data_IF_328600417545
#
_entry.id   IF_328600417545
#
_cell.length_a   1.000
_cell.length_b   1.000
_cell.length_c   1.000
_cell.angle_alpha   90.00
_cell.angle_beta   90.00
_cell.angle_gamma   90.00
#
_symmetry.space_group_name_H-M   'P 1'
#
loop_
_entity.id
_entity.type
_entity.pdbx_description
1 polymer ?
#
# COMPACT_ATOMS: atom_id res chain seq x y z
N UNK A 1 29.76 58.41 70.31
CA UNK A 1 29.89 56.80 69.98
C UNK A 1 29.83 56.68 68.82
N UNK A 2 30.46 55.60 67.78
CA UNK A 2 30.23 55.57 66.61
C UNK A 2 29.79 54.11 66.39
N UNK A 3 29.02 54.26 65.60
CA UNK A 3 28.17 53.06 64.75
C UNK A 3 28.35 52.95 63.52
N UNK A 4 28.63 51.77 63.21
CA UNK A 4 29.31 51.45 61.53
C UNK A 4 28.35 51.91 60.65
N UNK A 5 29.23 52.05 59.46
CA UNK A 5 27.86 52.03 58.48
C UNK A 5 27.82 50.90 57.92
N UNK A 6 26.63 50.17 56.92
CA UNK A 6 26.39 49.14 56.84
C UNK A 6 26.70 49.81 54.86
N UNK A 7 27.29 48.92 54.37
CA UNK A 7 28.16 48.59 53.11
C UNK A 7 26.62 47.97 52.44
N UNK A 8 26.27 48.83 51.16
CA UNK A 8 25.25 48.28 50.27
C UNK A 8 25.68 47.11 49.00
N UNK A 9 25.71 46.06 49.18
CA UNK A 9 26.25 45.01 48.19
C UNK A 9 25.05 45.12 47.36
N UNK A 10 25.80 45.58 46.42
CA UNK A 10 24.79 45.45 44.70
C UNK A 10 24.29 44.47 44.40
N UNK A 11 23.04 43.81 44.21
CA UNK A 11 22.49 42.09 44.05
C UNK A 11 22.79 42.80 42.36
N UNK A 12 24.22 41.76 41.80
CA UNK A 12 24.00 41.72 40.17
C UNK A 12 22.52 40.41 40.05
N UNK A 13 22.09 41.39 38.76
CA UNK A 13 21.00 40.31 38.41
C UNK A 13 21.32 39.97 37.21
N UNK A 14 21.99 38.49 37.48
CA UNK A 14 21.67 37.70 36.32
C UNK A 14 20.62 37.45 35.98
N UNK A 15 20.13 38.05 34.49
CA UNK A 15 19.08 37.58 33.45
C UNK A 15 19.76 36.39 33.34
N UNK A 16 19.45 35.29 33.36
CA UNK A 16 19.10 33.74 33.24
C UNK A 16 18.29 33.96 31.84
N UNK A 17 19.48 33.49 30.42
CA UNK A 17 19.23 33.62 28.99
C UNK A 17 18.14 32.61 29.51
N UNK A 18 17.09 32.28 29.44
CA UNK A 18 15.56 31.84 29.54
C UNK A 18 15.86 30.35 28.26
N UNK A 19 16.85 29.46 28.35
CA UNK A 19 16.95 28.01 27.43
C UNK A 19 15.29 28.01 27.38
N UNK A 20 14.98 28.13 26.67
CA UNK A 20 13.56 27.54 26.02
C UNK A 20 14.13 25.41 25.90
N UNK A 21 13.61 25.36 27.09
CA UNK A 21 13.96 23.97 26.94
C UNK A 21 12.87 23.41 25.89
N UNK A 22 13.15 22.33 25.18
CA UNK A 22 11.98 22.17 24.49
C UNK A 22 11.56 20.51 24.92
N UNK A 23 10.28 20.44 25.58
CA UNK A 23 10.13 19.10 25.62
C UNK A 23 9.52 18.28 24.34
N UNK A 24 9.37 17.13 24.90
CA UNK A 24 9.23 16.32 24.14
C UNK A 24 7.21 16.65 23.25
N UNK A 25 6.85 17.56 23.94
CA UNK A 25 5.39 17.82 23.95
C UNK A 25 5.24 18.99 22.60
N UNK A 26 6.45 19.68 22.78
CA UNK A 26 6.81 20.73 21.90
C UNK A 26 7.48 20.31 20.92
N UNK A 27 8.19 19.04 20.49
CA UNK A 27 8.23 18.41 19.14
C UNK A 27 7.55 18.17 18.28
N UNK A 28 6.18 18.16 19.31
CA UNK A 28 4.84 17.05 18.21
C UNK A 28 5.11 15.69 17.95
N UNK A 29 4.10 15.12 17.96
CA UNK A 29 3.72 13.79 17.81
C UNK A 29 3.92 13.82 16.67
N UNK A 30 4.37 12.81 15.73
CA UNK A 30 4.47 12.33 14.05
C UNK A 30 3.12 11.92 13.90
N UNK A 31 2.43 11.90 12.88
CA UNK A 31 1.09 11.20 12.68
C UNK A 31 1.31 9.92 11.84
N UNK A 32 0.97 9.28 12.07
CA UNK A 32 0.90 7.98 11.08
C UNK A 32 0.57 8.08 9.54
N UNK A 33 -0.59 8.56 9.68
CA UNK A 33 -1.03 9.12 8.09
C UNK A 33 -1.56 10.81 8.24
N UNK A 34 -0.89 11.72 8.11
CA UNK A 34 -1.38 13.00 7.22
C UNK A 34 -1.31 13.42 5.85
N UNK A 35 -2.35 14.17 6.05
CA UNK A 35 -2.56 14.67 4.51
C UNK A 35 -2.34 16.63 4.89
N UNK A 36 -1.12 17.27 4.15
CA UNK A 36 -0.78 17.94 4.50
C UNK A 36 -1.03 19.49 3.30
N UNK A 37 -1.84 20.22 3.46
CA UNK A 37 -2.38 20.87 2.53
C UNK A 37 -1.47 22.77 2.46
N UNK A 38 -1.60 23.32 0.96
CA UNK A 38 -0.68 24.19 0.95
C UNK A 38 -2.49 25.02 1.13
N UNK A 39 -1.57 26.30 1.37
CA UNK A 39 -2.73 27.76 1.40
C UNK A 39 -4.38 27.85 0.78
N UNK A 40 -3.93 27.05 -0.27
CA UNK A 40 -4.95 27.27 -1.40
C UNK A 40 -6.04 26.31 -1.25
N UNK A 41 -5.75 25.25 -0.83
CA UNK A 41 -6.38 24.28 -0.43
C UNK A 41 -7.40 23.94 1.01
N UNK A 42 -7.02 25.18 1.78
CA UNK A 42 -7.41 25.27 2.84
C UNK A 42 -9.54 24.84 2.94
N UNK A 43 -9.73 26.05 2.42
CA UNK A 43 -10.97 26.47 2.39
C UNK A 43 -12.21 24.88 1.61
N UNK A 44 -11.81 23.97 1.14
CA UNK A 44 -12.04 22.71 1.11
C UNK A 44 -12.04 21.75 1.95
N UNK A 45 -11.37 22.27 3.12
CA UNK A 45 -11.71 21.20 4.68
C UNK A 45 -12.20 22.35 5.41
N UNK A 46 -12.55 23.16 5.41
CA UNK A 46 -13.50 24.25 6.02
C UNK A 46 -14.96 23.77 6.19
N UNK A 47 -15.57 23.96 7.43
CA UNK A 47 -17.02 23.75 7.33
C UNK A 47 -17.78 23.94 6.53
N UNK A 48 -17.43 25.53 6.66
CA UNK A 48 -18.75 26.48 5.48
C UNK A 48 -18.11 25.89 4.12
N UNK A 49 -17.34 25.18 3.57
CA UNK A 49 -17.40 24.61 2.01
C UNK A 49 -17.53 22.75 2.21
N UNK A 50 -18.67 22.62 3.03
CA UNK A 50 -19.52 22.00 3.21
C UNK A 50 -18.84 20.30 3.87
N UNK A 51 -17.21 20.50 4.36
CA UNK A 51 -16.85 19.61 4.56
C UNK A 51 -16.70 18.14 4.07
N UNK A 52 -16.54 18.07 2.34
CA UNK A 52 -16.75 17.37 1.52
C UNK A 52 -15.29 16.33 1.44
N UNK A 53 -14.36 16.87 1.71
CA UNK A 53 -12.88 16.18 2.05
C UNK A 53 -13.23 15.35 2.77
N UNK A 54 -13.41 16.02 4.25
CA UNK A 54 -13.14 15.41 5.36
C UNK A 54 -14.76 14.29 5.52
N UNK A 55 -15.74 14.38 4.70
CA UNK A 55 -16.48 12.98 4.92
C UNK A 55 -16.17 11.99 3.77
N UNK A 56 -15.25 12.32 3.16
CA UNK A 56 -14.86 11.74 2.22
C UNK A 56 -13.72 10.65 2.40
N UNK A 57 -12.67 11.56 3.20
CA UNK A 57 -11.41 11.25 3.89
C UNK A 57 -12.08 9.85 4.73
N UNK A 58 -13.14 10.48 5.52
CA UNK A 58 -13.91 9.57 6.79
C UNK A 58 -14.65 8.03 6.15
N UNK A 59 -15.30 8.29 4.72
CA UNK A 59 -15.78 7.11 3.95
C UNK A 59 -14.31 5.97 3.52
N UNK A 60 -13.25 6.74 3.43
CA UNK A 60 -12.37 5.93 2.87
C UNK A 60 -11.52 5.03 3.82
N UNK A 61 -11.44 5.32 5.38
CA UNK A 61 -10.87 4.97 5.92
C UNK A 61 -11.94 4.18 6.79
N UNK A 62 -12.99 4.23 6.55
CA UNK A 62 -14.33 3.32 6.83
C UNK A 62 -14.03 1.96 5.84
N UNK A 63 -13.86 2.22 4.32
CA UNK A 63 -13.63 1.19 3.61
C UNK A 63 -12.42 0.50 3.54
N UNK A 64 -11.54 1.33 3.70
CA UNK A 64 -10.39 0.49 3.71
C UNK A 64 -10.14 -0.75 5.23
N UNK A 65 -10.54 -0.15 6.05
CA UNK A 65 -10.64 -0.55 7.40
C UNK A 65 -11.46 -1.99 7.39
N UNK A 66 -12.26 -1.82 6.79
CA UNK A 66 -13.26 -3.07 6.42
C UNK A 66 -12.43 -4.09 5.28
N UNK A 67 -12.04 -3.46 4.38
CA UNK A 67 -11.24 -4.06 3.17
C UNK A 67 -10.01 -4.90 3.88
N UNK A 68 -9.51 -3.93 4.77
CA UNK A 68 -7.54 -4.78 4.84
C UNK A 68 -8.39 -5.54 6.31
N UNK A 69 -8.87 -5.71 7.07
CA UNK A 69 -9.43 -6.37 8.30
C UNK A 69 -8.82 -5.60 9.34
N UNK A 70 -8.30 -4.95 9.44
CA UNK A 70 -7.82 -3.92 10.51
C UNK A 70 -8.43 -2.26 10.69
N UNK A 71 -8.58 -1.91 11.89
CA UNK A 71 -8.93 -0.25 11.82
C UNK A 71 -7.51 0.84 11.38
N UNK A 72 -7.73 1.03 10.63
CA UNK A 72 -6.61 2.50 10.03
C UNK A 72 -6.89 3.40 11.23
N UNK A 73 -5.66 4.05 11.37
CA UNK A 73 -5.02 5.06 11.91
C UNK A 73 -5.75 6.37 11.63
N UNK A 74 -6.44 7.39 12.39
CA UNK A 74 -6.63 8.39 11.92
C UNK A 74 -5.81 9.32 10.96
N UNK A 75 -6.60 9.50 10.18
CA UNK A 75 -5.71 10.50 8.94
C UNK A 75 -5.90 11.72 9.45
N UNK A 76 -5.03 12.50 9.69
CA UNK A 76 -4.89 14.05 10.43
C UNK A 76 -4.66 14.96 8.93
N UNK A 77 -5.28 15.67 8.98
CA UNK A 77 -5.37 16.92 8.39
C UNK A 77 -5.03 18.39 8.35
N UNK A 78 -3.64 18.59 8.26
CA UNK A 78 -3.13 19.89 8.21
C UNK A 78 -2.75 20.36 7.19
N UNK A 79 -2.70 22.01 7.62
CA UNK A 79 -2.06 23.11 6.78
C UNK A 79 -0.19 23.15 7.11
N UNK A 80 0.24 23.46 5.77
CA UNK A 80 1.62 23.67 5.20
C UNK A 80 1.86 24.36 4.70
N UNK A 81 2.51 25.67 5.68
CA UNK A 81 2.28 27.01 4.44
C UNK A 81 3.54 26.92 3.81
N UNK A 82 4.56 25.95 3.52
CA UNK A 82 6.25 25.97 3.08
C UNK A 82 5.59 25.04 1.50
N UNK A 83 4.20 24.57 1.52
CA UNK A 83 4.19 23.70 0.49
C UNK A 83 3.35 24.91 -0.68
N UNK A 84 3.35 24.67 -1.83
CA UNK A 84 2.73 25.73 -3.08
C UNK A 84 1.66 25.65 -2.52
N UNK A 85 0.72 26.30 -2.92
CA UNK A 85 -0.64 27.10 -2.31
C UNK A 85 -1.75 25.88 -3.36
N UNK A 86 -1.42 25.10 -4.39
CA UNK A 86 -2.23 24.57 -4.93
C UNK A 86 -1.94 22.59 -4.61
N UNK A 87 -0.77 22.39 -4.09
CA UNK A 87 0.02 21.53 -3.58
C UNK A 87 -0.62 20.79 -2.26
N UNK A 88 -0.64 19.32 -2.15
CA UNK A 88 -0.90 18.82 -1.01
C UNK A 88 0.00 17.46 -0.80
N UNK A 89 0.17 17.02 0.02
CA UNK A 89 1.62 15.68 0.61
C UNK A 89 0.62 14.87 1.54
N UNK A 90 0.53 13.43 1.15
CA UNK A 90 0.13 12.35 1.84
C UNK A 90 1.66 11.74 2.37
N UNK A 91 1.48 12.20 3.88
CA UNK A 91 2.67 11.73 4.52
C UNK A 91 2.26 10.21 5.58
N UNK A 92 2.79 9.75 5.45
CA UNK A 92 2.97 8.25 6.50
C UNK A 92 4.40 7.89 7.55
N UNK A 93 4.26 8.30 8.36
CA UNK A 93 5.17 8.07 9.64
C UNK A 93 5.96 9.12 9.25
N UNK A 94 6.07 10.40 9.17
CA UNK A 94 6.80 11.45 8.74
C UNK A 94 7.13 11.51 7.86
N UNK A 95 7.12 10.67 6.38
CA UNK A 95 7.69 10.23 5.44
C UNK A 95 6.69 10.99 3.85
N UNK A 96 7.09 11.25 3.60
CA UNK A 96 6.24 12.29 1.93
C UNK A 96 5.80 10.82 0.89
N UNK A 97 5.07 10.10 0.71
CA UNK A 97 4.50 8.87 0.10
C UNK A 97 3.66 9.42 -1.40
N UNK A 98 3.22 10.15 -1.35
CA UNK A 98 2.49 11.14 -2.35
C UNK A 98 2.66 12.33 -2.47
N UNK A 99 2.46 13.18 -3.28
CA UNK A 99 2.04 14.39 -4.19
C UNK A 99 1.39 15.06 -5.24
N UNK A 100 0.31 15.41 -4.41
CA UNK A 100 -0.47 15.92 -6.00
C UNK A 100 -0.81 17.41 -5.81
N UNK A 101 -1.18 18.13 -7.15
CA UNK A 101 -1.35 19.61 -7.63
C UNK A 101 -3.25 18.88 -8.06
N UNK A 102 -3.79 20.49 -7.36
CA UNK A 102 -5.13 20.94 -7.71
C UNK A 102 -5.69 22.12 -8.23
N UNK A 103 -6.12 22.14 -9.16
CA UNK A 103 -6.75 23.20 -9.61
C UNK A 103 -8.28 23.46 -8.94
N UNK A 104 -7.93 24.45 -7.81
CA UNK A 104 -9.13 25.17 -7.25
C UNK A 104 -10.18 25.70 -8.56
N UNK A 105 -11.37 25.04 -7.80
CA UNK A 105 -12.28 25.74 -8.28
C UNK A 105 -12.50 24.91 -9.50
N UNK A 106 -11.83 23.71 -10.35
CA UNK A 106 -12.06 23.23 -11.71
C UNK A 106 -12.43 21.58 -11.54
N UNK A 107 -12.99 20.99 -12.21
CA UNK A 107 -12.64 19.52 -12.23
C UNK A 107 -11.74 18.61 -12.99
N UNK A 108 -11.46 17.73 -12.63
CA UNK A 108 -10.52 17.13 -13.61
C UNK A 108 -11.17 15.82 -14.44
N UNK A 109 -10.96 15.99 -15.46
CA UNK A 109 -11.34 15.49 -17.00
C UNK A 109 -10.71 14.31 -17.30
N UNK A 110 -10.49 12.98 -16.48
CA UNK A 110 -9.24 11.86 -16.69
C UNK A 110 -9.69 11.05 -18.33
N UNK A 111 -9.06 10.64 -18.96
CA UNK A 111 -8.89 9.93 -20.06
C UNK A 111 -8.40 8.80 -20.06
N UNK A 112 -9.59 8.13 -19.90
CA UNK A 112 -9.48 6.15 -19.57
C UNK A 112 -9.10 5.53 -21.17
N UNK A 113 -8.51 6.17 -21.69
CA UNK A 113 -7.31 5.69 -22.75
C UNK A 113 -7.84 5.41 -24.10
N UNK A 114 -9.72 6.23 -24.44
CA UNK A 114 -10.49 6.00 -25.50
C UNK A 114 -11.32 7.14 -25.46
N UNK A 115 -10.92 8.26 -25.78
CA UNK A 115 -12.01 9.67 -26.19
C UNK A 115 -12.16 9.92 -27.27
N UNK A 116 -13.49 10.08 -27.40
CA UNK A 116 -13.93 10.35 -28.70
C UNK A 116 -13.26 11.84 -29.49
N UNK A 117 -13.12 13.07 -28.52
CA UNK A 117 -13.08 13.96 -28.87
C UNK A 117 -11.79 14.37 -27.78
N UNK A 118 -10.87 15.21 -28.14
CA UNK A 118 -10.22 16.22 -27.08
C UNK A 118 -10.89 17.07 -26.86
N UNK A 119 -10.69 17.76 -24.92
CA UNK A 119 -11.44 18.74 -24.80
C UNK A 119 -10.59 20.10 -24.35
N UNK A 120 -10.52 21.05 -24.33
CA UNK A 120 -9.81 22.54 -23.94
C UNK A 120 -9.57 22.08 -22.22
N UNK A 121 -8.48 22.57 -21.71
CA UNK A 121 -8.18 22.61 -20.64
C UNK A 121 -6.80 22.69 -20.14
N UNK A 122 -6.83 22.41 -18.69
CA UNK A 122 -5.28 22.82 -18.17
C UNK A 122 -4.84 21.48 -18.38
N UNK A 123 -3.43 21.30 -19.27
CA UNK A 123 -3.19 19.71 -19.10
C UNK A 123 -2.75 19.17 -17.72
N UNK A 124 -2.98 17.74 -17.50
CA UNK A 124 -2.52 17.42 -16.11
C UNK A 124 -2.70 15.99 -16.40
N UNK A 125 -2.28 15.55 -15.36
CA UNK A 125 -2.32 13.83 -14.75
C UNK A 125 -2.97 13.56 -13.91
N UNK A 126 -3.66 12.48 -13.54
CA UNK A 126 -4.33 11.61 -11.98
C UNK A 126 -3.64 11.72 -11.38
N UNK A 127 -3.04 11.70 -10.11
CA UNK A 127 -2.24 11.77 -9.45
C UNK A 127 -2.61 10.11 -8.47
N UNK A 128 -3.73 9.71 -8.84
CA UNK A 128 -3.80 8.17 -8.39
C UNK A 128 -2.97 7.11 -9.03
N UNK A 129 -3.52 7.28 -10.36
CA UNK A 129 -3.00 5.87 -11.50
C UNK A 129 -2.21 6.90 -12.25
N UNK A 130 -1.62 8.21 -12.87
CA UNK A 130 -0.75 8.84 -14.00
C UNK A 130 -1.55 9.10 -14.81
N UNK A 131 -2.91 8.24 -14.88
CA UNK A 131 -3.56 8.57 -16.53
C UNK A 131 -3.74 9.77 -17.02
N UNK A 132 -3.48 10.61 -18.37
CA UNK A 132 -3.51 11.74 -18.61
C UNK A 132 -4.92 12.72 -18.49
N UNK A 133 -5.05 13.65 -18.18
CA UNK A 133 -6.28 14.30 -17.25
C UNK A 133 -6.20 15.79 -18.02
N UNK A 134 -7.62 16.73 -17.78
CA UNK A 134 -7.40 18.16 -18.14
C UNK A 134 -8.56 18.86 -16.78
N UNK A 135 -7.88 19.65 -16.32
CA UNK A 135 -8.57 20.23 -15.43
C UNK A 135 -9.64 21.15 -16.63
N UNK A 136 -10.76 21.52 -16.11
CA UNK A 136 -11.93 21.65 -17.01
C UNK A 136 -13.01 22.78 -15.94
N UNK A 137 -13.23 23.65 -16.47
CA UNK A 137 -14.83 24.45 -15.59
C UNK A 137 -15.59 23.63 -15.45
N UNK A 138 -16.80 23.21 -14.34
CA UNK A 138 -17.40 22.63 -13.80
C UNK A 138 -18.80 23.20 -14.94
N UNK A 139 -18.90 23.72 -15.44
CA UNK A 139 -19.32 24.24 -16.76
C UNK A 139 -19.39 23.19 -17.75
N UNK A 140 -18.50 22.85 -18.54
CA UNK A 140 -17.72 21.61 -19.10
C UNK A 140 -17.80 20.41 -18.93
N UNK A 141 -18.12 20.21 -18.10
CA UNK A 141 -18.51 18.52 -17.15
C UNK A 141 -19.01 17.76 -18.28
N UNK A 142 -20.50 17.95 -18.40
CA UNK A 142 -21.27 17.04 -19.33
C UNK A 142 -21.11 17.13 -20.48
N UNK A 143 -20.08 18.29 -21.03
CA UNK A 143 -19.20 17.82 -22.72
C UNK A 143 -18.50 16.84 -22.40
N UNK A 144 -17.52 17.31 -21.01
CA UNK A 144 -16.48 16.15 -21.35
C UNK A 144 -16.98 14.77 -21.06
N UNK A 145 -18.00 14.46 -20.35
CA UNK A 145 -18.51 13.56 -20.09
C UNK A 145 -18.71 12.48 -21.28
N UNK A 146 -19.90 13.76 -21.82
CA UNK A 146 -20.17 13.00 -23.26
C UNK A 146 -18.61 12.41 -24.74
N UNK A 147 -18.04 13.22 -23.82
CA UNK A 147 -16.72 13.12 -24.86
C UNK A 147 -15.51 11.53 -24.35
N UNK A 148 -16.55 11.14 -23.70
CA UNK A 148 -15.71 10.05 -23.18
C UNK A 148 -15.29 9.80 -21.58
N UNK A 149 -14.77 11.00 -21.07
CA UNK A 149 -13.73 11.60 -20.41
C UNK A 149 -14.87 10.87 -18.80
N UNK A 150 -13.94 10.32 -18.21
CA UNK A 150 -13.91 10.49 -16.57
C UNK A 150 -14.16 11.92 -15.65
N UNK A 151 -15.17 12.47 -15.52
CA UNK A 151 -14.93 13.92 -14.88
C UNK A 151 -15.46 13.54 -13.49
N UNK A 152 -14.51 14.36 -12.51
CA UNK A 152 -13.97 13.82 -11.03
C UNK A 152 -13.96 15.41 -10.06
N UNK A 153 -15.04 15.50 -9.00
CA UNK A 153 -14.48 17.12 -8.24
C UNK A 153 -12.98 16.70 -7.60
N UNK A 154 -12.34 17.72 -6.83
CA UNK A 154 -10.63 17.80 -6.69
C UNK A 154 -11.19 17.47 -4.96
N UNK A 155 -12.11 16.86 -4.71
CA UNK A 155 -11.88 16.47 -3.31
C UNK A 155 -12.27 14.85 -4.08
N UNK A 156 -12.52 14.35 -4.66
CA UNK A 156 -12.48 12.96 -5.25
C UNK A 156 -11.20 12.24 -5.75
N UNK A 157 -10.54 13.60 -6.18
CA UNK A 157 -9.30 13.26 -6.77
C UNK A 157 -8.12 12.88 -5.44
N UNK A 158 -8.15 14.18 -4.57
CA UNK A 158 -7.36 13.82 -3.34
C UNK A 158 -7.66 12.39 -2.96
N UNK A 159 -8.96 12.22 -2.46
CA UNK A 159 -9.35 11.35 -2.18
C UNK A 159 -8.86 9.93 -2.48
N UNK A 160 -9.05 9.65 -3.76
CA UNK A 160 -8.83 8.56 -4.63
C UNK A 160 -7.43 8.37 -4.33
N UNK A 161 -6.32 8.75 -4.47
CA UNK A 161 -5.15 9.42 -4.17
C UNK A 161 -4.29 8.83 -2.71
N UNK A 162 -5.39 9.51 -1.87
CA UNK A 162 -5.03 8.91 -0.28
C UNK A 162 -5.08 7.74 -0.24
N UNK A 163 -6.65 7.36 -0.90
CA UNK A 163 -6.71 5.53 -0.79
C UNK A 163 -5.49 4.83 -1.58
N UNK A 164 -5.47 5.06 -2.57
CA UNK A 164 -3.92 4.20 -3.68
C UNK A 164 -2.57 4.03 -2.51
N UNK A 165 -2.44 5.77 -2.16
CA UNK A 165 -1.12 5.87 -1.26
C UNK A 165 -1.09 5.15 -0.18
N UNK A 166 -2.37 4.94 0.65
CA UNK A 166 -3.20 3.60 2.01
C UNK A 166 -2.65 2.75 1.72
N UNK A 167 -3.33 1.82 0.34
CA UNK A 167 -2.83 1.01 -0.05
C UNK A 167 -2.01 0.52 -0.07
N UNK A 168 -0.82 1.18 -0.99
CA UNK A 168 0.42 0.66 -1.84
C UNK A 168 1.65 0.97 -0.34
N UNK A 169 1.13 1.30 0.69
CA UNK A 169 1.72 1.56 1.89
C UNK A 169 1.07 0.65 3.57
N UNK A 170 0.28 -0.12 3.20
CA UNK A 170 -0.55 -1.02 4.54
C UNK A 170 0.40 -1.40 5.27
N UNK A 171 1.05 -1.95 4.86
CA UNK A 171 2.23 -2.40 5.81
C UNK A 171 2.85 -1.89 6.38
N UNK A 172 2.96 -0.58 6.16
CA UNK A 172 3.48 0.82 7.59
C UNK A 172 2.77 0.84 8.37
N UNK A 173 1.33 0.34 8.26
CA UNK A 173 0.37 1.12 9.06
C UNK A 173 -0.22 -0.08 10.55
N UNK A 174 0.89 -1.35 10.15
CA UNK A 174 0.35 -2.50 10.81
C UNK A 174 2.17 -2.30 11.74
N UNK A 175 1.73 -1.91 13.06
CA UNK A 175 2.17 -1.63 14.16
C UNK A 175 1.98 -2.17 15.10
N UNK A 176 2.86 -2.48 16.19
CA UNK A 176 2.99 -3.70 17.33
C UNK A 176 1.64 -3.71 17.94
N UNK A 177 0.90 -2.44 18.01
CA UNK A 177 -0.09 -1.80 19.01
C UNK A 177 -1.68 -2.69 18.08
N UNK A 178 -1.38 -2.37 16.27
CA UNK A 178 -2.22 -2.27 15.58
C UNK A 178 -2.68 -4.28 15.60
N UNK A 179 -1.46 -4.88 15.72
CA UNK A 179 -1.48 -6.29 15.89
C UNK A 179 -1.65 -6.94 17.06
N UNK A 180 -1.43 -6.11 18.00
CA UNK A 180 -2.20 -6.66 19.61
C UNK A 180 -3.35 -6.46 19.99
N UNK A 181 -3.90 -5.23 19.36
CA UNK A 181 -5.35 -5.31 19.56
C UNK A 181 -6.40 -6.59 18.14
N UNK A 182 -6.02 -6.83 17.29
CA UNK A 182 -6.02 -7.65 16.51
C UNK A 182 -5.94 -9.04 17.14
N UNK A 183 -5.17 -9.45 17.76
CA UNK A 183 -5.01 -10.24 18.76
C UNK A 183 -5.85 -10.16 19.97
N UNK A 184 -6.45 -9.24 20.74
CA UNK A 184 -6.81 -9.16 21.75
C UNK A 184 -7.87 -9.44 21.11
N UNK A 185 -9.11 -9.49 20.10
CA UNK A 185 -10.13 -9.74 19.25
C UNK A 185 -10.59 -11.09 19.39
N UNK A 186 -9.21 -11.74 18.71
CA UNK A 186 -9.29 -12.95 18.43
C UNK A 186 -9.42 -13.53 19.57
N UNK A 187 -8.31 -13.18 20.75
CA UNK A 187 -8.80 -13.89 22.37
C UNK A 187 -9.90 -13.57 22.83
N UNK A 188 -10.84 -12.75 22.92
CA UNK A 188 -12.05 -12.92 23.10
C UNK A 188 -12.76 -13.68 23.08
N UNK A 189 -12.76 -14.58 21.83
CA UNK A 189 -14.03 -15.35 20.80
C UNK A 189 -13.02 -16.77 21.01
N UNK A 190 -11.88 -16.86 21.48
CA UNK A 190 -10.77 -17.93 21.17
C UNK A 190 -9.72 -17.82 22.50
N UNK A 191 -9.99 -18.35 23.48
CA UNK A 191 -9.03 -17.65 24.54
C UNK A 191 -7.75 -18.64 24.46
N UNK A 192 -8.11 -19.98 24.10
CA UNK A 192 -6.71 -21.19 24.24
C UNK A 192 -6.24 -21.26 23.07
N UNK A 193 -6.49 -20.40 21.71
CA UNK A 193 -5.51 -20.32 20.75
C UNK A 193 -4.72 -19.56 21.00
N UNK A 194 -4.45 -18.36 21.69
CA UNK A 194 -3.53 -17.35 22.65
C UNK A 194 -2.49 -17.98 23.18
N UNK A 195 -3.56 -18.11 24.40
CA UNK A 195 -3.09 -18.57 26.39
C UNK A 195 -1.89 -19.41 25.85
N UNK A 196 -1.36 -20.82 25.05
CA UNK A 196 -0.34 -21.39 24.70
C UNK A 196 0.55 -20.94 23.42
N UNK A 197 0.52 -19.82 22.80
CA UNK A 197 0.90 -19.52 21.66
C UNK A 197 1.93 -18.26 21.37
N UNK A 198 1.44 -16.54 22.26
CA UNK A 198 1.85 -15.89 22.64
C UNK A 198 1.88 -15.50 23.58
N UNK A 199 3.01 -14.65 24.18
CA UNK A 199 4.29 -14.45 23.60
C UNK A 199 5.46 -15.96 23.41
N UNK A 200 5.04 -17.06 23.92
CA UNK A 200 5.96 -18.44 24.17
C UNK A 200 6.32 -18.89 23.35
N UNK A 201 5.76 -19.29 22.54
CA UNK A 201 6.21 -19.78 21.20
C UNK A 201 6.15 -19.22 20.18
N UNK A 202 6.06 -17.91 19.63
CA UNK A 202 6.31 -17.70 18.85
C UNK A 202 5.88 -15.95 19.25
N UNK A 203 7.55 -15.02 18.96
CA UNK A 203 7.41 -13.60 19.72
C UNK A 203 6.59 -12.74 18.44
N UNK A 204 5.62 -11.71 19.50
CA UNK A 204 4.61 -10.45 18.65
C UNK A 204 5.19 -9.84 17.16
N UNK A 205 6.60 -9.70 17.75
CA UNK A 205 7.47 -9.18 16.19
C UNK A 205 7.31 -10.07 15.34
N UNK A 206 7.29 -11.35 15.38
CA UNK A 206 7.79 -12.39 14.29
C UNK A 206 6.19 -12.17 13.92
N UNK A 207 5.23 -12.23 14.52
CA UNK A 207 3.44 -11.91 14.07
C UNK A 207 3.26 -10.62 13.49
N UNK A 208 3.61 -10.09 14.04
CA UNK A 208 3.73 -8.48 13.23
C UNK A 208 4.43 -8.23 11.65
N UNK A 209 5.60 -9.11 11.56
CA UNK A 209 6.29 -9.14 10.42
C UNK A 209 5.47 -10.28 9.22
N UNK A 210 5.00 -10.95 9.73
CA UNK A 210 3.92 -11.92 8.56
C UNK A 210 2.80 -10.95 8.28
N UNK A 211 2.06 -10.00 9.22
CA UNK A 211 1.31 -9.39 8.80
C UNK A 211 1.23 -8.52 7.96
N UNK A 212 2.39 -7.70 7.77
CA UNK A 212 3.35 -6.56 7.19
C UNK A 212 3.16 -7.74 5.69
N UNK A 213 4.16 -8.84 5.90
CA UNK A 213 4.06 -9.20 4.44
C UNK A 213 3.07 -10.07 3.81
N UNK A 214 1.71 -10.35 4.40
CA UNK A 214 0.93 -10.28 3.77
C UNK A 214 0.26 -9.05 3.19
N UNK A 215 0.16 -7.91 4.44
CA UNK A 215 -0.47 -6.72 3.36
C UNK A 215 0.77 -6.15 2.59
N UNK A 216 1.68 -6.06 2.77
CA UNK A 216 2.39 -5.50 1.28
C UNK A 216 2.50 -6.43 0.01
N UNK A 217 1.42 -7.60 0.14
CA UNK A 217 1.12 -8.21 -0.94
C UNK A 217 -0.21 -8.29 -1.41
N UNK A 218 -0.74 -7.52 -0.93
CA UNK A 218 -2.00 -6.78 -1.00
C UNK A 218 -3.05 -7.88 -0.34
N UNK A 219 -2.76 -8.95 0.63
CA UNK A 219 -3.95 -10.02 1.01
C UNK A 219 -4.52 -9.03 2.24
N UNK A 220 -5.58 -9.54 2.33
CA UNK A 220 -6.63 -8.43 3.66
C UNK A 220 -6.05 -9.55 4.66
N UNK A 221 -6.25 -8.95 6.03
CA UNK A 221 -6.21 -9.81 7.27
C UNK A 221 -7.57 -9.99 8.08
N UNK A 222 -8.67 -9.97 7.13
CA UNK A 222 -10.09 -10.20 7.28
C UNK A 222 -10.31 -11.28 8.47
N UNK A 223 -9.81 -12.62 7.81
CA UNK A 223 -9.66 -13.93 8.60
C UNK A 223 -8.25 -14.19 9.44
N UNK A 224 -7.90 -12.82 10.07
CA UNK A 224 -7.06 -13.43 11.72
C UNK A 224 -7.00 -14.19 11.99
N UNK A 225 -8.09 -15.34 12.34
CA UNK A 225 -8.22 -16.74 12.83
C UNK A 225 -7.51 -17.62 11.98
N UNK A 226 -7.75 -17.71 10.99
CA UNK A 226 -6.73 -18.75 10.19
C UNK A 226 -5.70 -18.70 10.10
N UNK A 227 -4.88 -16.98 10.23
CA UNK A 227 -3.72 -16.63 10.30
C UNK A 227 -2.90 -16.91 11.46
N UNK A 228 -3.47 -16.79 12.50
CA UNK A 228 -3.28 -17.52 14.08
C UNK A 228 -3.12 -18.89 14.11
N UNK A 229 -4.02 -19.07 13.57
CA UNK A 229 -4.51 -21.03 13.81
C UNK A 229 -3.40 -21.76 12.90
N UNK A 230 -2.64 -20.91 11.83
CA UNK A 230 -1.92 -21.65 11.22
C UNK A 230 -0.54 -21.35 11.40
N UNK A 231 -0.29 -19.84 12.21
CA UNK A 231 1.21 -19.73 12.76
C UNK A 231 0.92 -20.39 13.99
N UNK A 232 -0.03 -21.30 14.73
CA UNK A 232 0.23 -21.81 15.77
C UNK A 232 0.48 -23.58 15.60
N UNK A 233 0.35 -23.60 14.41
CA UNK A 233 0.47 -25.04 13.38
C UNK A 233 1.82 -25.40 13.25
N UNK A 234 2.38 -24.12 12.70
CA UNK A 234 4.06 -24.46 11.99
C UNK A 234 4.57 -23.48 12.74
N UNK A 235 4.58 -22.90 13.75
CA UNK A 235 5.87 -21.89 14.59
C UNK A 235 6.43 -23.28 15.20
N UNK A 236 6.48 -24.69 15.13
CA UNK A 236 7.59 -25.05 15.99
C UNK A 236 8.24 -25.96 15.22
N UNK A 237 7.63 -25.55 14.08
CA UNK A 237 8.70 -26.09 12.02
C UNK A 237 9.71 -24.80 12.12
N UNK A 238 9.62 -23.90 11.82
CA UNK A 238 9.86 -22.29 11.80
C UNK A 238 9.91 -21.25 12.33
N UNK A 239 10.47 -20.18 12.72
CA UNK A 239 9.99 -19.22 13.47
C UNK A 239 10.68 -17.69 12.12
N UNK A 240 11.18 -18.16 10.98
CA UNK A 240 11.49 -16.74 9.63
C UNK A 240 9.68 -16.87 9.70
N UNK A 241 9.68 -15.39 9.10
CA UNK A 241 8.37 -14.49 8.95
C UNK A 241 8.08 -14.75 7.65
N UNK A 242 9.05 -14.59 6.56
CA UNK A 242 8.65 -15.19 5.70
C UNK A 242 8.47 -16.34 4.65
N UNK A 243 8.91 -17.41 5.71
CA UNK A 243 7.89 -18.58 5.65
C UNK A 243 6.87 -18.79 6.26
N UNK A 244 6.93 -18.63 7.28
CA UNK A 244 5.68 -18.40 8.11
C UNK A 244 4.81 -18.07 7.31
N UNK A 245 4.65 -16.83 6.39
CA UNK A 245 3.57 -15.70 5.44
C UNK A 245 3.82 -17.23 4.62
N UNK A 246 4.50 -17.45 3.79
CA UNK A 246 4.32 -18.74 2.45
C UNK A 246 3.28 -19.92 2.84
N UNK A 247 3.36 -19.89 4.45
CA UNK A 247 2.50 -20.88 4.87
C UNK A 247 1.13 -21.04 4.95
N UNK A 248 1.04 -19.72 5.53
CA UNK A 248 -0.20 -18.99 5.66
C UNK A 248 -0.76 -18.77 4.76
N UNK A 249 -0.54 -18.28 3.52
CA UNK A 249 -1.15 -17.75 2.12
C UNK A 249 -1.84 -18.78 1.28
N UNK A 250 -1.15 -20.24 1.35
CA UNK A 250 -2.25 -21.25 1.19
C UNK A 250 -3.62 -21.67 1.21
N UNK A 251 -4.17 -21.05 2.94
CA UNK A 251 -4.94 -21.08 4.03
C UNK A 251 -5.62 -20.33 3.66
N UNK A 252 -5.16 -18.92 2.86
CA UNK A 252 -6.40 -17.91 2.83
C UNK A 252 -6.66 -17.77 1.25
N UNK A 253 -6.31 -18.98 0.40
CA UNK A 253 -5.78 -18.75 -0.81
C UNK A 253 -7.48 -18.40 -1.48
N UNK A 254 -8.80 -18.79 -0.68
CA UNK A 254 -10.04 -18.35 -1.03
C UNK A 254 -10.54 -16.74 -0.95
N UNK A 255 -10.00 -16.22 -0.05
CA UNK A 255 -9.70 -14.91 -0.02
C UNK A 255 -8.98 -14.10 -0.57
N UNK A 256 -7.71 -14.67 -0.93
CA UNK A 256 -6.85 -14.08 -1.85
C UNK A 256 -7.37 -13.91 -3.34
N UNK A 257 -8.39 -14.56 -3.98
CA UNK A 257 -8.95 -15.14 -4.98
C UNK A 257 -10.23 -14.06 -5.03
N UNK A 258 -11.10 -13.59 -3.87
CA UNK A 258 -11.90 -13.07 -4.01
C UNK A 258 -11.96 -11.81 -4.05
N UNK A 259 -10.55 -11.48 -3.86
CA UNK A 259 -10.28 -9.92 -4.04
C UNK A 259 -9.38 -9.51 -5.74
N UNK A 260 -9.49 -10.38 -6.59
CA UNK A 260 -9.40 -10.48 -8.11
C UNK A 260 -10.58 -10.86 -8.90
N UNK A 261 -11.02 -12.16 -8.74
CA UNK A 261 -12.50 -12.25 -9.44
C UNK A 261 -13.06 -12.75 -8.62
N UNK A 262 -15.19 -12.34 -9.61
CA UNK A 262 -15.88 -12.86 -8.63
C UNK A 262 -16.51 -14.27 -8.60
N UNK A 263 -17.26 -15.01 -7.19
CA UNK A 263 -17.41 -16.03 -7.15
C UNK A 263 -18.02 -17.02 -8.42
N UNK A 264 -17.41 -18.36 -8.84
CA UNK A 264 -17.96 -18.88 -9.89
C UNK A 264 -17.48 -18.17 -11.45
N UNK A 265 -16.96 -17.51 -11.42
CA UNK A 265 -15.57 -16.73 -12.87
C UNK A 265 -14.58 -17.72 -12.76
N UNK A 266 -14.35 -17.71 -14.29
CA UNK A 266 -13.06 -18.48 -14.28
C UNK A 266 -11.83 -17.56 -14.03
N UNK A 267 -10.81 -17.49 -13.30
CA UNK A 267 -9.68 -16.72 -13.43
C UNK A 267 -8.61 -16.99 -14.33
N UNK A 268 -8.66 -16.14 -15.49
CA UNK A 268 -7.35 -16.20 -16.64
C UNK A 268 -6.09 -15.63 -15.44
N UNK A 269 -4.88 -16.91 -15.68
CA UNK A 269 -3.30 -16.44 -15.08
C UNK A 269 -2.44 -16.83 -16.16
N UNK A 270 -1.37 -16.25 -16.07
CA UNK A 270 -0.18 -16.41 -17.11
C UNK A 270 0.31 -17.50 -15.88
N UNK A 271 1.42 -18.43 -16.63
CA UNK A 271 2.61 -19.22 -16.40
C UNK A 271 3.62 -19.10 -16.81
N UNK A 272 4.57 -19.38 -16.19
CA UNK A 272 6.03 -19.77 -16.71
C UNK A 272 6.17 -21.13 -17.32
N UNK A 273 6.98 -20.63 -18.55
CA UNK A 273 7.12 -21.83 -19.45
C UNK A 273 7.96 -23.25 -18.55
N UNK A 274 7.29 -24.62 -18.61
CA UNK A 274 8.33 -25.46 -17.69
C UNK A 274 9.61 -25.34 -17.45
N UNK A 275 10.10 -24.99 -19.05
CA UNK A 275 11.75 -25.26 -19.02
C UNK A 275 12.35 -23.95 -17.88
N UNK A 276 11.67 -22.61 -18.17
CA UNK A 276 12.09 -21.39 -17.74
C UNK A 276 11.68 -21.85 -15.82
N UNK A 277 10.42 -22.23 -15.39
CA UNK A 277 10.02 -22.46 -14.31
C UNK A 277 11.28 -23.35 -13.54
N UNK A 278 11.78 -24.20 -14.43
CA UNK A 278 12.60 -25.23 -14.02
C UNK A 278 14.26 -24.65 -13.74
N UNK A 279 14.56 -23.78 -14.35
CA UNK A 279 15.42 -23.08 -14.41
C UNK A 279 15.72 -21.96 -12.94
N UNK A 280 14.39 -21.39 -12.78
CA UNK A 280 14.51 -20.08 -12.13
C UNK A 280 14.13 -20.84 -10.50
N UNK A 281 13.80 -22.32 -10.62
CA UNK A 281 13.65 -23.11 -9.67
C UNK A 281 14.99 -23.79 -8.67
N UNK A 282 15.79 -23.77 -9.71
CA UNK A 282 16.36 -24.32 -9.32
C UNK A 282 17.88 -23.42 -8.74
N UNK A 283 17.80 -21.74 -9.40
CA UNK A 283 18.43 -20.53 -9.17
C UNK A 283 17.93 -20.32 -7.61
N UNK A 284 16.50 -20.39 -6.96
CA UNK A 284 16.35 -20.31 -6.10
C UNK A 284 16.61 -21.54 -4.71
N UNK A 285 16.65 -22.36 -5.17
CA UNK A 285 17.35 -23.85 -4.82
C UNK A 285 18.31 -23.49 -3.87
N UNK A 286 19.66 -22.95 -4.80
CA UNK A 286 21.00 -23.36 -4.68
C UNK A 286 21.19 -21.45 -3.75
N UNK A 287 20.48 -20.87 -4.10
CA UNK A 287 20.80 -19.49 -3.02
C UNK A 287 20.47 -19.71 -1.36
N UNK A 288 21.61 -19.30 -0.59
CA UNK A 288 20.93 -19.07 0.60
C UNK A 288 19.93 -18.24 1.07
N UNK A 289 19.92 -16.95 0.10
CA UNK A 289 18.96 -15.87 0.67
C UNK A 289 18.06 -15.58 -0.76
N UNK A 290 17.49 -15.37 -0.78
CA UNK A 290 16.39 -14.70 -1.73
C UNK A 290 16.72 -13.38 -2.11
N UNK A 291 17.73 -12.52 -1.34
CA UNK A 291 18.34 -11.41 -1.74
C UNK A 291 19.62 -10.92 -2.70
N UNK A 292 20.24 -12.92 -2.70
CA UNK A 292 21.59 -12.89 -3.32
C UNK A 292 21.05 -13.47 -4.54
N UNK A 293 20.00 -13.82 -5.12
CA UNK A 293 19.19 -14.36 -6.31
C UNK A 293 19.62 -12.93 -7.23
N UNK A 294 20.35 -13.10 -8.08
CA UNK A 294 20.85 -12.50 -9.65
C UNK A 294 20.39 -13.21 -10.29
N UNK A 295 19.18 -12.31 -11.38
CA UNK A 295 19.37 -13.01 -12.75
C UNK A 295 20.04 -12.15 -13.84
N UNK A 296 20.64 -13.29 -14.97
CA UNK A 296 21.19 -12.33 -15.48
C UNK A 296 20.56 -11.05 -16.25
N UNK A 297 21.36 -10.74 -16.99
CA UNK A 297 20.47 -9.29 -17.24
C UNK A 297 19.96 -9.68 -18.60
N UNK A 298 20.09 -10.19 -19.38
CA UNK A 298 19.59 -10.61 -20.86
C UNK A 298 17.87 -11.03 -20.87
N UNK A 299 18.18 -11.96 -19.52
CA UNK A 299 16.84 -13.28 -18.77
C UNK A 299 16.01 -12.31 -18.41
N UNK A 300 16.49 -11.24 -17.07
CA UNK A 300 15.92 -10.53 -16.34
C UNK A 300 15.13 -9.30 -17.50
N UNK A 301 15.20 -9.22 -18.97
CA UNK A 301 14.86 -8.13 -19.74
C UNK A 301 13.69 -8.60 -20.56
N UNK A 302 13.95 -9.80 -20.99
CA UNK A 302 13.30 -11.16 -21.60
C UNK A 302 11.79 -11.22 -20.65
N UNK A 303 12.20 -11.72 -19.07
CA UNK A 303 11.17 -11.95 -18.17
C UNK A 303 10.08 -10.37 -18.16
N UNK A 304 10.45 -9.46 -17.63
CA UNK A 304 9.84 -8.66 -17.87
C UNK A 304 9.32 -7.68 -18.69
N UNK A 305 9.33 -8.05 -19.95
CA UNK A 305 9.12 -7.84 -21.16
C UNK A 305 7.68 -8.47 -21.60
N UNK A 306 7.89 -10.36 -21.40
CA UNK A 306 6.92 -11.04 -21.81
C UNK A 306 6.22 -10.63 -20.80
N UNK A 307 6.10 -10.59 -19.37
CA UNK A 307 5.18 -9.88 -18.26
C UNK A 307 4.33 -8.55 -18.60
N UNK A 308 4.66 -7.67 -19.48
CA UNK A 308 4.45 -6.45 -19.66
C UNK A 308 3.73 -7.21 -20.85
N UNK A 309 4.26 -7.35 -21.51
CA UNK A 309 3.44 -7.81 -23.00
C UNK A 309 1.89 -8.75 -22.34
N UNK A 310 2.02 -9.69 -21.70
CA UNK A 310 0.82 -10.23 -21.47
C UNK A 310 -0.26 -9.83 -20.18
N UNK A 311 0.43 -8.82 -19.51
CA UNK A 311 -0.45 -7.57 -18.65
C UNK A 311 -0.88 -6.77 -19.16
N UNK A 312 -0.72 -6.47 -20.57
CA UNK A 312 -1.68 -5.48 -21.59
C UNK A 312 -2.54 -6.18 -22.16
N UNK A 313 -2.16 -7.51 -22.70
CA UNK A 313 -3.50 -8.64 -23.28
C UNK A 313 -4.45 -8.96 -22.24
N UNK A 314 -4.13 -9.00 -20.80
CA UNK A 314 -4.93 -9.64 -19.96
C UNK A 314 -6.15 -8.30 -19.89
N UNK A 315 -5.50 -7.22 -20.02
CA UNK A 315 -6.16 -5.60 -19.37
C UNK A 315 -7.17 -5.42 -20.65
N UNK A 316 -6.32 -5.86 -21.90
CA UNK A 316 -7.91 -5.70 -22.96
C UNK A 316 -8.83 -6.60 -23.47
N UNK A 317 -8.47 -7.59 -22.46
CA UNK A 317 -9.52 -8.84 -21.51
C UNK A 317 -10.24 -8.55 -20.73
N UNK A 318 -10.14 -6.86 -19.74
CA UNK A 318 -10.24 -6.92 -18.60
C UNK A 318 -9.97 -7.82 -17.59
N UNK A 319 -9.14 -8.68 -17.34
CA UNK A 319 -8.65 -9.94 -16.89
C UNK A 319 -7.78 -9.34 -15.46
N UNK A 320 -7.63 -9.95 -14.63
CA UNK A 320 -6.95 -9.12 -13.61
C UNK A 320 -5.51 -10.50 -14.24
N UNK A 321 -4.26 -9.29 -14.01
CA UNK A 321 -3.08 -10.00 -14.26
C UNK A 321 -2.50 -10.69 -13.05
N UNK A 322 -2.48 -12.13 -13.54
CA UNK A 322 -2.26 -13.11 -12.35
C UNK A 322 -1.38 -14.10 -12.57
N UNK A 323 -0.45 -14.23 -12.20
CA UNK A 323 0.37 -14.95 -12.75
C UNK A 323 1.09 -16.28 -11.42
N UNK A 324 0.83 -17.49 -11.89
CA UNK A 324 0.78 -18.59 -11.05
C UNK A 324 1.90 -19.29 -11.19
N UNK A 325 2.69 -19.71 -9.86
CA UNK A 325 4.02 -20.40 -10.26
C UNK A 325 3.98 -21.60 -9.26
N UNK A 326 5.16 -21.93 -9.22
CA UNK A 326 5.84 -22.57 -8.10
C UNK A 326 5.39 -22.31 -6.51
N UNK A 327 5.37 -22.99 -5.39
CA UNK A 327 5.78 -22.25 -4.11
C UNK A 327 7.22 -21.99 -4.28
N UNK A 328 7.99 -22.62 -4.31
CA UNK A 328 9.74 -21.83 -4.13
C UNK A 328 9.88 -20.39 -4.56
N UNK A 329 9.02 -20.59 -6.08
CA UNK A 329 9.52 -19.45 -6.55
C UNK A 329 8.79 -18.23 -6.29
N UNK A 330 7.75 -18.35 -5.81
CA UNK A 330 6.36 -17.34 -5.64
C UNK A 330 6.67 -16.38 -4.83
N UNK A 331 7.64 -16.38 -3.11
CA UNK A 331 8.17 -15.27 -2.71
C UNK A 331 9.24 -14.58 -3.21
N UNK A 332 9.90 -15.13 -4.09
CA UNK A 332 11.18 -14.14 -4.79
C UNK A 332 10.64 -13.90 -6.23
N UNK A 333 9.73 -13.89 -6.89
CA UNK A 333 9.19 -13.45 -7.96
C UNK A 333 8.29 -12.31 -7.67
N UNK A 334 7.32 -12.83 -6.50
CA UNK A 334 6.82 -11.29 -6.16
C UNK A 334 7.66 -10.26 -5.48
N UNK A 335 9.00 -10.61 -5.10
CA UNK A 335 9.78 -9.43 -4.69
C UNK A 335 10.08 -8.82 -5.69
N UNK A 336 11.00 -9.49 -6.59
CA UNK A 336 11.02 -9.11 -8.05
C UNK A 336 10.21 -8.35 -8.71
N UNK A 337 9.11 -8.48 -9.32
CA UNK A 337 8.34 -7.91 -10.13
C UNK A 337 7.36 -7.05 -9.41
N UNK A 338 7.46 -6.72 -8.61
CA UNK A 338 6.50 -5.59 -7.38
C UNK A 338 7.39 -4.39 -7.56
N UNK A 339 8.22 -4.10 -7.84
CA UNK A 339 9.26 -2.50 -8.41
C UNK A 339 8.80 -2.50 -10.00
N UNK A 340 8.45 -3.56 -10.43
CA UNK A 340 8.00 -3.32 -11.92
C UNK A 340 6.98 -3.08 -12.50
N UNK A 341 5.84 -4.09 -11.52
CA UNK A 341 4.34 -4.21 -12.27
C UNK A 341 3.94 -4.36 -10.71
N UNK A 342 3.19 -3.32 -10.66
CA UNK A 342 2.50 -3.15 -8.95
C UNK A 342 1.13 -3.43 -8.88
N UNK A 343 0.52 -3.98 -10.30
CA UNK A 343 -1.17 -4.31 -10.36
C UNK A 343 -0.87 -5.81 -10.39
N UNK A 344 0.01 -6.67 -11.09
CA UNK A 344 0.77 -8.33 -10.88
C UNK A 344 0.45 -8.70 -9.57
N UNK A 345 -0.31 -9.71 -9.31
CA UNK A 345 -0.84 -10.45 -8.16
C UNK A 345 0.09 -11.94 -9.10
N UNK A 346 1.15 -12.04 -7.53
CA UNK A 346 1.78 -13.61 -8.16
C UNK A 346 0.98 -14.22 -6.98
N UNK A 347 0.71 -15.65 -7.60
CA UNK A 347 0.35 -16.40 -6.50
C UNK A 347 1.11 -18.20 -6.85
N UNK A 348 0.66 -19.07 -6.48
CA UNK A 348 1.69 -20.41 -6.26
C UNK A 348 0.30 -21.17 -6.53
N UNK A 349 0.71 -22.35 -7.09
CA UNK A 349 -0.54 -23.24 -7.50
C UNK A 349 -1.14 -23.60 -6.04
N UNK A 350 -0.63 -23.62 -5.27
CA UNK A 350 -0.77 -24.41 -4.02
C UNK A 350 -2.17 -23.17 -3.10
N UNK A 351 -1.78 -21.91 -3.97
CA UNK A 351 -2.73 -20.87 -3.19
C UNK A 351 -4.30 -21.10 -4.31
N UNK A 352 -3.87 -21.28 -5.22
CA UNK A 352 -5.50 -21.89 -6.05
C UNK A 352 -6.35 -23.06 -5.18
N UNK A 353 -7.61 -22.92 -5.04
CA UNK A 353 -8.65 -23.80 -4.42
C UNK A 353 -9.19 -24.92 -5.58
N UNK A 354 -8.99 -26.10 -4.99
CA UNK A 354 -9.46 -26.92 -6.44
C UNK A 354 -10.85 -26.85 -7.30
N UNK A 355 -11.98 -26.10 -6.48
CA UNK A 355 -12.88 -25.88 -7.18
C UNK A 355 -12.84 -24.48 -7.61
N UNK A 356 -11.51 -23.72 -7.88
CA UNK A 356 -11.73 -22.54 -8.54
C UNK A 356 -11.20 -23.40 -10.13
N UNK A 357 -11.94 -22.56 -11.56
CA UNK A 357 -11.66 -22.67 -12.94
C UNK A 357 -10.62 -21.77 -13.11
N UNK A 358 -9.81 -22.23 -13.62
CA UNK A 358 -8.81 -21.42 -13.94
C UNK A 358 -8.45 -22.04 -15.38
N UNK A 359 -8.05 -21.02 -16.35
CA UNK A 359 -7.76 -20.45 -17.91
C UNK A 359 -6.45 -19.99 -17.63
N UNK A 360 -4.94 -20.85 -18.52
CA UNK A 360 -3.71 -20.83 -18.43
C UNK A 360 -3.55 -19.69 -19.77
N UNK A 361 -2.55 -18.85 -19.47
CA UNK A 361 -2.24 -18.20 -20.64
C UNK A 361 -0.42 -18.58 -20.48
N UNK A 362 0.64 -19.19 -21.32
CA UNK A 362 2.28 -19.11 -20.78
C UNK A 362 3.06 -18.02 -21.36
N UNK A 363 3.51 -17.50 -20.54
CA UNK A 363 4.79 -16.69 -20.46
C UNK A 363 5.87 -17.52 -21.62
N UNK A 364 6.46 -17.20 -22.39
CA UNK A 364 7.37 -17.71 -23.21
C UNK A 364 8.67 -16.31 -23.28
N UNK A 365 10.06 -17.32 -22.66
CA UNK A 365 11.00 -16.44 -23.03
C UNK A 365 11.49 -16.58 -24.05
N UNK A 366 11.31 -15.42 -25.20
CA UNK A 366 12.16 -15.64 -26.51
C UNK A 366 12.70 -16.72 -26.86
N UNK A 367 13.07 -17.41 -27.57
CA UNK A 367 13.67 -18.91 -27.84
C UNK A 367 15.39 -18.47 -28.29
N UNK A 368 15.99 -17.29 -28.32
CA UNK A 368 16.88 -16.66 -28.04
C UNK A 368 17.76 -16.87 -26.38
N UNK A 369 16.74 -16.99 -25.45
CA UNK A 369 17.47 -17.66 -23.77
C UNK A 369 17.78 -18.55 -23.70
N UNK A 370 16.97 -19.51 -24.37
CA UNK A 370 17.17 -20.88 -24.23
C UNK A 370 18.45 -21.89 -24.96
N UNK A 371 19.04 -20.78 -25.40
CA UNK A 371 20.21 -21.09 -26.85
C UNK A 371 21.47 -20.71 -25.82
N UNK A 372 21.49 -20.14 -24.62
CA UNK A 372 22.53 -19.17 -23.82
C UNK A 372 22.97 -19.89 -22.75
N UNK A 373 22.60 -21.44 -22.20
CA UNK A 373 22.28 -22.00 -21.10
C UNK A 373 23.43 -23.40 -21.48
#
# INVERSE_FOLDING_TARGET
LIGPETMDSGETSHQGEDILELDWDDAGQVDVVSLELGYGLIPMVDADGGGRLLNRIKGIRKKLSSEMGFLLPAIRIRDNLDNPPDTYKIVINGSTRGTGHIQAGKELAINPGHVLTEIEGIPGKDPAFGLDAVWIDPADSEYAQASGYTVVDTATVMATHLNSVIKDNAEELMTYDVAQELINKIEESSPKLIEDFIPEKLPLGTIVRVLQYLLKEGVPLRDMRTILETLAEECDKTKDAAELCALVRPKLGRLILQELVEVDETLAVMTLEPGLEQLLSELVARSESLDEIALEPSLAEALFDSIRENMQLMEQEEAPPVLVVSPLLRPWLARLLRRSSRDLTVLSYTELPDDQSVSYTHLRAHETVLDLV
#
